data_IF_883679630593
#
_entry.id   IF_883679630593
#
_cell.length_a   1.000
_cell.length_b   1.000
_cell.length_c   1.000
_cell.angle_alpha   90.00
_cell.angle_beta   90.00
_cell.angle_gamma   90.00
#
_symmetry.space_group_name_H-M   'P 1'
#
loop_
_entity.id
_entity.type
_entity.pdbx_description
1 polymer ?
#
# COMPACT_ATOMS: atom_id res chain seq x y z
N UNK A 1 -42.77 24.33 46.74
CA UNK A 1 -42.95 23.63 45.42
C UNK A 1 -42.80 24.32 44.21
N UNK A 2 -42.16 23.31 42.74
CA UNK A 2 -42.06 23.54 41.54
C UNK A 2 -40.10 23.59 41.27
N UNK A 3 -40.18 22.43 41.12
CA UNK A 3 -39.28 21.71 40.08
C UNK A 3 -38.22 22.37 39.36
N UNK A 4 -37.00 21.62 39.87
CA UNK A 4 -35.75 21.11 39.29
C UNK A 4 -35.84 20.69 37.82
N UNK A 5 -35.75 21.22 36.65
CA UNK A 5 -35.85 20.46 35.41
C UNK A 5 -34.24 19.83 35.27
N UNK A 6 -33.67 18.99 35.69
CA UNK A 6 -33.00 17.51 35.18
C UNK A 6 -32.62 17.69 33.76
N UNK A 7 -31.82 18.36 32.87
CA UNK A 7 -31.49 18.02 31.54
C UNK A 7 -30.35 16.71 31.64
N UNK A 8 -31.41 15.89 30.88
CA UNK A 8 -29.96 14.59 30.95
C UNK A 8 -29.83 15.11 29.58
N UNK A 9 -28.61 15.02 29.05
CA UNK A 9 -27.48 14.89 28.15
C UNK A 9 -27.19 13.55 27.80
N UNK A 10 -27.70 12.88 26.75
CA UNK A 10 -27.68 11.59 25.76
C UNK A 10 -26.55 11.84 25.10
N UNK A 11 -25.30 11.38 26.09
CA UNK A 11 -23.66 11.15 25.39
C UNK A 11 -24.05 9.73 24.35
N UNK A 12 -23.84 10.40 22.92
CA UNK A 12 -24.16 9.30 22.01
C UNK A 12 -22.40 8.97 21.97
N UNK A 13 -22.39 7.87 22.05
CA UNK A 13 -21.02 7.68 21.54
C UNK A 13 -20.41 7.12 20.39
N UNK A 14 -19.69 8.14 19.33
CA UNK A 14 -19.66 7.30 18.31
C UNK A 14 -18.52 6.78 18.49
N UNK A 15 -19.04 5.16 17.86
CA UNK A 15 -17.93 4.09 17.46
C UNK A 15 -16.95 4.47 15.92
N UNK A 16 -16.48 4.82 16.32
CA UNK A 16 -15.49 5.01 14.84
C UNK A 16 -15.06 3.96 14.89
N UNK A 17 -15.44 3.84 13.60
CA UNK A 17 -14.88 2.53 12.56
C UNK A 17 -13.53 2.48 12.56
N UNK A 18 -12.49 2.23 13.19
CA UNK A 18 -11.46 2.60 12.89
C UNK A 18 -10.63 0.89 12.13
N UNK A 19 -9.77 1.61 10.27
CA UNK A 19 -9.38 0.23 10.25
C UNK A 19 -8.34 0.17 11.20
N UNK A 20 -8.39 -2.29 10.91
CA UNK A 20 -7.22 -2.20 11.93
C UNK A 20 -5.88 -2.03 12.07
N UNK A 21 -5.35 -1.89 12.97
CA UNK A 21 -3.78 -1.71 13.61
C UNK A 21 -3.10 -2.67 13.17
N UNK A 22 -2.51 -2.31 11.93
CA UNK A 22 -1.35 -3.33 11.46
C UNK A 22 -0.15 -3.35 12.62
N UNK A 23 -0.67 -4.19 13.24
CA UNK A 23 0.16 -4.16 14.52
C UNK A 23 1.47 -5.11 14.25
N UNK A 24 1.73 -5.96 13.46
CA UNK A 24 2.59 -6.74 12.59
C UNK A 24 4.18 -5.74 12.76
N UNK A 25 5.10 -6.25 12.91
CA UNK A 25 6.49 -5.64 12.19
C UNK A 25 6.95 -5.76 10.53
N UNK A 26 6.92 -4.90 9.90
CA UNK A 26 7.35 -4.58 8.47
C UNK A 26 7.82 -6.43 7.59
N UNK A 27 7.55 -6.63 7.49
CA UNK A 27 7.70 -7.87 6.52
C UNK A 27 8.88 -7.50 5.07
N UNK A 28 10.10 -8.00 4.99
CA UNK A 28 10.55 -7.77 4.53
C UNK A 28 10.30 -8.48 3.02
N UNK A 29 10.53 -8.21 1.38
CA UNK A 29 10.27 -9.19 0.73
C UNK A 29 12.13 -9.64 0.18
N UNK A 30 11.45 -10.73 -0.01
CA UNK A 30 12.65 -11.59 -0.66
C UNK A 30 13.48 -11.62 -1.99
N UNK A 31 13.95 -11.12 -2.50
CA UNK A 31 15.09 -11.75 -3.98
C UNK A 31 14.82 -12.53 -4.50
N UNK A 32 14.20 -12.47 -5.54
CA UNK A 32 14.17 -14.18 -6.29
C UNK A 32 15.28 -14.81 -7.08
N UNK A 33 16.53 -14.02 -6.79
CA UNK A 33 17.84 -14.11 -7.97
C UNK A 33 18.61 -13.50 -6.42
N UNK A 34 18.24 -14.15 -5.39
CA UNK A 34 19.45 -13.83 -4.28
C UNK A 34 21.15 -13.69 -4.58
N UNK A 35 21.63 -14.05 -5.59
CA UNK A 35 22.93 -13.91 -5.97
C UNK A 35 23.24 -12.13 -6.51
N UNK A 36 22.35 -11.89 -7.17
CA UNK A 36 22.45 -10.61 -7.45
C UNK A 36 21.92 -9.72 -6.47
N UNK A 37 21.88 -9.87 -5.53
CA UNK A 37 21.32 -8.77 -4.55
C UNK A 37 22.01 -8.52 -3.40
N UNK A 38 21.71 -7.47 -2.56
CA UNK A 38 22.24 -7.01 -1.21
C UNK A 38 21.35 -6.60 -0.26
N UNK A 39 21.37 -7.39 0.47
CA UNK A 39 19.53 -7.28 1.53
C UNK A 39 18.46 -7.38 0.27
N UNK A 40 18.07 -6.54 0.58
CA UNK A 40 16.57 -5.97 -0.37
C UNK A 40 16.65 -5.38 -1.80
N UNK A 41 18.12 -4.46 -2.09
CA UNK A 41 18.45 -4.31 -3.41
C UNK A 41 18.98 -5.62 -4.12
N UNK A 42 17.70 -5.88 -5.35
CA UNK A 42 18.26 -6.86 -6.29
C UNK A 42 18.85 -6.70 -7.63
N UNK A 43 19.47 -5.36 -7.73
CA UNK A 43 20.25 -4.70 -8.17
C UNK A 43 21.86 -4.92 -8.13
N UNK A 44 21.93 -4.72 -7.10
CA UNK A 44 23.28 -3.99 -6.17
C UNK A 44 24.41 -4.95 -6.51
N UNK A 45 24.56 -6.19 -7.01
CA UNK A 45 25.49 -6.81 -7.61
C UNK A 45 25.41 -6.45 -9.06
N UNK A 46 24.94 -6.19 -9.64
CA UNK A 46 24.82 -5.56 -11.07
C UNK A 46 25.16 -4.62 -11.19
N UNK A 47 24.79 -3.43 -10.43
CA UNK A 47 25.17 -1.92 -10.55
C UNK A 47 26.64 -2.17 -9.84
N UNK A 48 27.10 -2.63 -9.03
CA UNK A 48 28.34 -2.98 -8.36
C UNK A 48 29.74 -3.02 -9.55
N UNK A 49 28.83 -3.68 -10.84
CA UNK A 49 30.15 -4.53 -11.88
C UNK A 49 29.64 -3.10 -13.04
N UNK A 50 28.94 -1.72 -13.08
CA UNK A 50 28.62 -0.98 -13.77
C UNK A 50 27.70 -1.54 -14.92
N UNK A 51 26.74 -2.19 -14.55
CA UNK A 51 25.61 -2.59 -15.53
C UNK A 51 24.95 -1.73 -15.19
N UNK A 52 24.17 -1.12 -16.70
CA UNK A 52 22.92 0.26 -16.44
C UNK A 52 21.53 -0.60 -15.91
N UNK A 53 21.42 -0.73 -14.16
CA UNK A 53 20.25 -1.19 -13.67
C UNK A 53 20.00 -0.05 -12.91
N UNK A 54 18.64 0.31 -12.74
CA UNK A 54 17.90 0.90 -12.10
C UNK A 54 18.40 1.54 -10.44
N UNK A 55 18.69 2.67 -10.39
CA UNK A 55 19.18 3.46 -8.88
C UNK A 55 18.30 2.87 -7.65
N UNK A 56 18.88 1.92 -6.52
CA UNK A 56 18.23 1.79 -5.49
C UNK A 56 17.95 3.28 -4.63
N UNK A 57 16.98 3.62 -4.44
CA UNK A 57 16.34 4.86 -3.10
C UNK A 57 16.14 4.88 -2.10
N UNK A 58 16.23 3.34 -1.42
CA UNK A 58 15.65 2.73 -0.23
C UNK A 58 14.54 1.92 0.14
N UNK A 59 13.62 1.43 0.83
CA UNK A 59 13.05 0.86 0.87
C UNK A 59 11.87 1.86 1.02
N UNK A 60 10.54 1.70 0.83
CA UNK A 60 8.86 1.73 1.10
C UNK A 60 8.28 0.96 1.93
N UNK A 61 7.52 0.61 2.73
CA UNK A 61 6.78 0.75 3.41
C UNK A 61 5.23 0.40 2.53
N UNK A 62 4.69 -0.61 2.69
CA UNK A 62 3.29 -0.77 1.45
C UNK A 62 2.26 -1.34 2.02
N UNK A 63 1.20 -0.90 3.14
CA UNK A 63 -0.33 -1.72 3.43
C UNK A 63 -0.80 -2.28 2.87
N UNK A 64 -0.58 -3.84 2.80
CA UNK A 64 -1.63 -4.89 2.07
C UNK A 64 -3.47 -5.08 3.16
N UNK A 65 -4.25 -5.22 2.53
CA UNK A 65 -5.40 -5.35 3.21
C UNK A 65 -6.32 -6.14 2.27
N UNK A 66 -6.99 -7.33 2.84
CA UNK A 66 -8.04 -8.22 2.14
C UNK A 66 -9.38 -7.92 2.39
N UNK A 67 -10.22 -7.75 1.76
CA UNK A 67 -11.47 -7.35 2.09
C UNK A 67 -12.17 -8.52 1.69
N UNK A 68 -13.65 -8.89 2.15
CA UNK A 68 -14.48 -10.07 1.59
C UNK A 68 -15.56 -10.24 2.10
N UNK A 69 -16.55 -11.19 1.83
CA UNK A 69 -17.63 -11.79 2.79
C UNK A 69 -16.97 -12.03 4.16
N UNK A 70 -17.84 -11.35 5.28
CA UNK A 70 -17.11 -12.05 6.63
C UNK A 70 -18.28 -13.33 7.11
N UNK A 71 -17.75 -13.83 7.85
CA UNK A 71 -18.62 -15.20 8.19
C UNK A 71 -20.00 -15.31 8.62
N UNK A 72 -20.33 -13.71 9.34
CA UNK A 72 -21.82 -13.19 10.18
C UNK A 72 -22.77 -12.90 9.36
N UNK A 73 -22.32 -12.42 7.81
CA UNK A 73 -22.74 -11.55 6.66
C UNK A 73 -21.93 -10.66 6.69
N UNK A 74 -22.69 -9.49 5.62
CA UNK A 74 -21.37 -8.50 4.89
C UNK A 74 -20.36 -8.51 4.72
N UNK A 75 -19.56 -7.43 3.97
CA UNK A 75 -18.70 -7.40 3.45
C UNK A 75 -17.74 -6.49 4.70
N UNK A 76 -16.42 -6.90 4.69
CA UNK A 76 -15.38 -6.10 5.41
C UNK A 76 -14.19 -6.68 5.31
N UNK A 77 -13.19 -6.06 6.03
CA UNK A 77 -11.50 -6.19 6.25
C UNK A 77 -11.54 -7.75 6.95
N UNK A 78 -10.66 -8.63 6.01
CA UNK A 78 -10.53 -9.86 6.36
C UNK A 78 -9.19 -9.99 7.37
N UNK A 79 -8.86 -10.58 8.16
CA UNK A 79 -7.76 -10.90 8.97
C UNK A 79 -7.09 -12.20 9.17
N UNK A 80 -5.87 -12.42 9.20
CA UNK A 80 -5.17 -13.79 8.87
C UNK A 80 -5.35 -14.13 7.68
N UNK A 81 -5.56 -13.70 6.37
CA UNK A 81 -5.32 -14.10 5.00
C UNK A 81 -4.20 -14.43 4.65
N UNK A 82 -4.46 -15.70 3.86
CA UNK A 82 -2.65 -15.81 3.31
C UNK A 82 -2.89 -15.00 2.03
N UNK A 83 -1.72 -14.76 1.59
CA UNK A 83 -1.49 -13.86 0.41
C UNK A 83 0.21 -13.93 -0.12
N UNK A 84 0.46 -13.78 -1.13
CA UNK A 84 1.90 -13.46 -2.20
C UNK A 84 1.84 -12.60 -2.89
N UNK A 85 2.57 -11.78 -2.31
CA UNK A 85 3.18 -10.69 -3.03
C UNK A 85 4.05 -11.17 -4.26
N UNK A 86 4.40 -10.32 -5.64
CA UNK A 86 5.40 -10.72 -6.35
C UNK A 86 5.23 -9.49 -7.03
N UNK A 87 6.77 -9.32 -7.58
CA UNK A 87 6.90 -8.36 -8.26
C UNK A 87 7.92 -9.21 -9.61
N UNK A 88 7.97 -9.86 -9.87
CA UNK A 88 9.21 -10.78 -10.43
C UNK A 88 10.30 -11.12 -9.90
N UNK A 89 11.18 -10.05 -9.27
CA UNK A 89 12.38 -9.96 -8.79
C UNK A 89 12.55 -9.64 -7.81
N UNK A 90 11.44 -9.88 -7.02
CA UNK A 90 11.20 -9.67 -5.22
C UNK A 90 9.62 -10.74 -5.13
N UNK A 91 9.85 -11.11 -4.17
CA UNK A 91 8.51 -11.97 -3.54
C UNK A 91 8.48 -11.45 -1.83
N UNK A 92 7.04 -11.89 -1.42
CA UNK A 92 6.69 -11.92 0.08
C UNK A 92 5.29 -12.95 0.53
N UNK A 93 5.56 -13.87 0.99
CA UNK A 93 4.32 -14.00 1.67
C UNK A 93 4.15 -13.99 3.35
N UNK A 94 2.58 -13.86 3.96
CA UNK A 94 2.21 -12.91 4.63
C UNK A 94 0.89 -13.11 5.11
N UNK A 95 0.49 -13.05 6.37
CA UNK A 95 -1.39 -12.59 5.91
C UNK A 95 -1.36 -11.57 6.44
N UNK A 96 -2.60 -11.28 6.11
CA UNK A 96 -3.44 -9.96 6.34
C UNK A 96 -4.01 -9.46 7.40
N UNK A 97 -4.12 -8.15 8.20
CA UNK A 97 -3.34 -6.90 7.43
C UNK A 97 -1.90 -7.06 7.38
N UNK A 98 -1.00 -6.83 6.73
CA UNK A 98 0.49 -6.40 6.94
C UNK A 98 1.05 -5.41 6.05
N UNK A 99 2.45 -5.06 6.94
CA UNK A 99 3.08 -3.94 5.96
C UNK A 99 4.47 -4.60 5.17
N UNK A 100 4.68 -4.02 4.07
CA UNK A 100 5.28 -4.54 3.13
C UNK A 100 6.72 -4.07 3.18
N UNK A 101 8.16 -4.16 3.38
CA UNK A 101 9.17 -3.12 2.69
C UNK A 101 9.50 -3.53 1.56
N UNK A 102 9.62 -2.66 0.52
CA UNK A 102 10.35 -3.08 -0.61
C UNK A 102 10.75 -2.02 -1.40
N UNK A 103 11.48 -2.64 -2.25
CA UNK A 103 13.06 -1.53 -2.87
C UNK A 103 12.38 -0.50 -3.54
N UNK A 104 13.25 0.86 -3.02
CA UNK A 104 12.64 2.15 -4.21
C UNK A 104 13.41 1.96 -5.23
N UNK A 105 13.12 1.96 -6.79
CA UNK A 105 14.05 2.00 -7.79
C UNK A 105 13.41 3.22 -8.47
N UNK A 106 12.47 4.25 -8.14
CA UNK A 106 11.59 5.64 -8.67
C UNK A 106 10.72 5.09 -9.61
N UNK A 107 11.11 5.72 -11.40
CA UNK A 107 10.52 5.19 -11.86
C UNK A 107 10.34 3.55 -12.54
N UNK A 108 11.41 3.29 -11.80
CA UNK A 108 11.79 1.61 -11.98
C UNK A 108 11.36 0.88 -11.59
N UNK A 109 10.50 1.08 -10.59
CA UNK A 109 10.47 0.24 -9.32
C UNK A 109 8.91 -0.62 -9.77
N UNK A 110 9.02 -2.16 -10.09
CA UNK A 110 8.52 -3.21 -10.28
C UNK A 110 7.13 -2.64 -10.12
N UNK A 111 6.03 -3.53 -10.81
CA UNK A 111 4.63 -3.34 -10.55
C UNK A 111 4.28 -5.21 -9.62
N UNK A 112 3.63 -4.20 -8.49
CA UNK A 112 3.32 -5.66 -7.47
C UNK A 112 2.27 -6.24 -7.52
N UNK A 113 2.16 -7.68 -8.07
CA UNK A 113 0.86 -8.79 -8.18
C UNK A 113 1.28 -9.28 -6.54
N UNK A 114 -0.52 -8.85 -5.96
CA UNK A 114 -0.75 -9.28 -4.55
C UNK A 114 -1.50 -10.26 -5.12
N UNK A 115 -1.71 -11.15 -4.73
CA UNK A 115 -2.52 -12.87 -4.85
C UNK A 115 -2.93 -13.25 -3.03
N UNK A 116 -4.16 -12.96 -2.82
CA UNK A 116 -4.68 -13.47 -1.50
C UNK A 116 -5.97 -14.61 -1.89
N UNK A 117 -5.44 -15.71 -0.68
CA UNK A 117 -6.96 -17.03 -1.11
C UNK A 117 -7.20 -16.91 0.31
N UNK A 118 -8.28 -17.44 0.64
CA UNK A 118 -9.32 -17.95 1.64
C UNK A 118 -10.25 -18.75 1.80
N UNK A 119 -10.21 -20.18 2.18
CA UNK A 119 -10.63 -21.31 1.75
C UNK A 119 -10.61 -21.46 0.27
N UNK A 120 -11.74 -21.57 -0.72
CA UNK A 120 -12.24 -22.11 -2.00
C UNK A 120 -12.51 -20.18 -2.84
N UNK A 121 -12.01 -19.83 -2.18
CA UNK A 121 -12.30 -17.72 -2.22
C UNK A 121 -11.07 -17.18 -2.50
N UNK A 122 -10.41 -16.26 -3.76
CA UNK A 122 -9.43 -15.74 -3.96
C UNK A 122 -10.22 -14.47 -4.46
N UNK A 123 -8.79 -13.55 -4.10
CA UNK A 123 -8.68 -12.34 -5.38
C UNK A 123 -7.27 -11.94 -5.37
N UNK A 124 -7.24 -10.98 -6.44
CA UNK A 124 -5.42 -10.64 -7.01
C UNK A 124 -5.84 -9.01 -7.66
N UNK A 125 -4.49 -8.65 -7.48
CA UNK A 125 -4.64 -7.07 -7.85
C UNK A 125 -3.08 -6.48 -7.99
N UNK A 126 -2.52 -5.92 -9.07
CA UNK A 126 -1.81 -4.90 -9.50
C UNK A 126 -1.63 -3.99 -9.41
N UNK A 127 -0.46 -3.18 -8.04
CA UNK A 127 -0.18 -2.10 -8.16
C UNK A 127 1.08 -1.49 -8.80
N UNK A 128 1.16 -0.54 -9.57
CA UNK A 128 2.25 0.18 -9.95
C UNK A 128 2.70 1.65 -8.57
N UNK A 129 3.90 1.69 -8.58
CA UNK A 129 4.74 2.43 -8.45
C UNK A 129 4.31 4.21 -8.74
N UNK A 130 3.80 4.79 -8.30
CA UNK A 130 3.65 6.27 -8.74
C UNK A 130 4.25 7.40 -8.40
N UNK A 131 4.52 8.34 -9.11
CA UNK A 131 5.64 9.44 -9.24
C UNK A 131 4.36 10.40 -7.95
N UNK A 132 4.61 10.26 -6.72
CA UNK A 132 3.80 10.71 -5.70
C UNK A 132 4.14 12.82 -5.59
N UNK A 133 5.34 12.82 -5.90
CA UNK A 133 5.03 14.38 -5.84
C UNK A 133 4.53 15.31 -7.23
N UNK A 134 4.60 14.43 -8.23
CA UNK A 134 3.64 14.28 -9.78
C UNK A 134 2.31 14.75 -9.42
N UNK A 135 1.83 14.18 -8.59
CA UNK A 135 0.40 13.60 -7.97
C UNK A 135 0.02 14.71 -7.56
N UNK A 136 0.97 15.21 -6.37
CA UNK A 136 0.98 16.25 -5.15
C UNK A 136 0.33 17.76 -5.94
N UNK A 137 1.51 17.97 -6.98
CA UNK A 137 1.66 19.25 -7.77
C UNK A 137 0.34 19.35 -8.54
N UNK A 138 0.02 18.17 -9.35
CA UNK A 138 -1.20 18.29 -9.67
C UNK A 138 -2.91 18.60 -8.83
N UNK A 139 -3.07 17.88 -7.85
CA UNK A 139 -3.71 18.46 -6.77
C UNK A 139 -3.62 19.79 -6.14
N UNK A 140 -2.31 20.44 -5.94
CA UNK A 140 -2.06 21.52 -5.87
C UNK A 140 -2.27 22.60 -6.97
N UNK A 141 -2.09 22.23 -8.16
CA UNK A 141 -2.48 23.10 -9.19
C UNK A 141 -3.92 23.44 -9.83
N UNK A 142 -5.20 22.76 -9.26
CA UNK A 142 -6.39 22.79 -9.23
C UNK A 142 -6.87 23.19 -7.95
N UNK A 143 -6.36 24.63 -8.09
CA UNK A 143 -6.79 25.65 -6.75
C UNK A 143 -7.99 25.86 -6.59
N UNK A 144 -8.40 25.77 -5.40
CA UNK A 144 -9.65 26.12 -4.51
C UNK A 144 -10.98 25.58 -5.02
N UNK A 145 -10.82 24.34 -4.05
CA UNK A 145 -12.14 24.43 -3.94
C UNK A 145 -12.71 22.72 -3.21
N UNK A 146 -12.54 22.62 -1.66
CA UNK A 146 -12.60 21.41 -0.61
C UNK A 146 -12.54 20.49 -1.42
N UNK A 147 -12.41 19.48 -0.59
CA UNK A 147 -12.31 18.28 0.24
C UNK A 147 -11.76 17.30 -0.38
N UNK A 148 -10.51 16.50 -0.49
CA UNK A 148 -10.22 15.49 0.65
C UNK A 148 -10.63 14.22 -0.38
N UNK A 149 -10.27 14.27 -1.92
CA UNK A 149 -10.38 13.39 -2.90
C UNK A 149 -9.06 12.98 -3.45
N UNK A 150 -7.84 11.87 -3.22
CA UNK A 150 -6.88 11.28 -3.38
C UNK A 150 -7.04 10.41 -4.38
N UNK A 151 -7.81 11.08 -6.06
CA UNK A 151 -8.23 9.99 -6.71
C UNK A 151 -7.08 9.23 -7.07
N UNK A 152 -6.31 8.32 -6.80
CA UNK A 152 -5.40 7.13 -7.52
C UNK A 152 -6.23 7.12 -8.99
N UNK A 153 -5.77 7.85 -9.82
CA UNK A 153 -5.90 7.81 -11.19
C UNK A 153 -4.15 8.14 -11.48
N UNK A 154 -3.45 7.58 -12.46
CA UNK A 154 -2.50 7.90 -12.70
C UNK A 154 -2.49 9.49 -13.84
N UNK A 155 -2.09 10.23 -13.17
CA UNK A 155 -2.15 11.66 -13.97
C UNK A 155 -0.58 11.69 -14.14
N UNK A 156 -0.90 11.41 -15.67
CA UNK A 156 0.65 12.03 -16.28
C UNK A 156 0.98 13.52 -16.00
N UNK A 157 1.65 13.85 -14.47
CA UNK A 157 2.89 14.84 -14.02
C UNK A 157 3.54 15.09 -15.20
N UNK A 158 3.66 15.93 -15.87
CA UNK A 158 5.12 16.57 -16.83
C UNK A 158 6.27 16.05 -16.28
N UNK A 159 7.34 15.10 -17.25
CA UNK A 159 8.36 14.53 -17.10
C UNK A 159 9.32 15.66 -16.71
N UNK A 160 9.64 16.64 -15.66
CA UNK A 160 10.40 17.71 -15.59
C UNK A 160 11.20 17.04 -14.62
N UNK A 161 11.25 16.33 -13.98
CA UNK A 161 12.08 15.40 -13.05
C UNK A 161 11.67 14.53 -12.37
N UNK A 162 11.87 13.20 -13.07
CA UNK A 162 11.22 12.21 -12.19
C UNK A 162 12.49 11.62 -11.59
N UNK A 163 13.63 11.90 -11.43
CA UNK A 163 14.80 11.53 -10.87
C UNK A 163 14.88 11.67 -9.32
N UNK A 164 14.04 13.06 -9.35
CA UNK A 164 14.22 13.29 -7.77
C UNK A 164 12.85 13.15 -7.18
N UNK A 165 11.73 13.24 -8.08
CA UNK A 165 10.68 12.91 -7.24
C UNK A 165 10.30 11.97 -6.68
N UNK A 166 9.44 11.56 -5.88
CA UNK A 166 9.15 10.25 -4.66
C UNK A 166 8.20 9.78 -5.51
N UNK A 167 8.84 8.29 -5.53
CA UNK A 167 7.83 7.10 -5.91
C UNK A 167 7.25 6.79 -5.03
N UNK A 168 6.01 6.10 -4.97
CA UNK A 168 5.65 5.26 -3.68
C UNK A 168 4.60 3.99 -4.07
N UNK A 169 4.30 3.07 -3.53
CA UNK A 169 2.89 2.43 -3.86
C UNK A 169 1.58 2.77 -3.07
N UNK A 170 0.67 3.04 -3.82
CA UNK A 170 -0.75 2.92 -3.12
C UNK A 170 -0.97 1.88 -2.32
N UNK A 171 -1.80 2.06 -0.83
CA UNK A 171 -2.36 0.95 -0.39
C UNK A 171 -3.20 -0.20 -1.24
N UNK A 172 -2.41 -1.36 -0.75
CA UNK A 172 -2.91 -2.74 -1.57
C UNK A 172 -4.07 -2.78 -1.08
N UNK A 173 -5.15 -3.03 -1.65
CA UNK A 173 -6.47 -3.61 -1.26
C UNK A 173 -7.14 -4.44 -2.19
N UNK A 174 -7.26 -6.04 -1.75
CA UNK A 174 -7.41 -7.16 -2.42
C UNK A 174 -8.72 -7.28 -2.16
N UNK A 175 -9.62 -7.70 -3.13
CA UNK A 175 -11.25 -7.76 -2.57
C UNK A 175 -11.39 -9.81 -2.98
N UNK A 176 -11.28 -10.60 -2.09
CA UNK A 176 -11.38 -11.92 -2.03
C UNK A 176 -13.33 -11.98 -2.54
N UNK A 177 -13.38 -12.68 -3.27
CA UNK A 177 -14.91 -12.94 -4.12
C UNK A 177 -14.78 -14.50 -3.80
#
# INVERSE_FOLDING_TARGET
MKTLSMLVATAVALAACTPMEVTTPPIMVTPTVASKAVGIDVYAVDRARGNPVPSFRGQKTVPVRANGKLTGGGFGELSGVPCTADAGVYSASFLTPANLNVPDYGPSSPSIFVRCVLDDRSGSVTVDAVNFTAQQRQSSAIGTGILGAIIIGAVAASKRDDQNDDFKYPPIAVSIK
#
